data_IF_616993918364
#
_entry.id   IF_616993918364
#
_cell.length_a   1.000
_cell.length_b   1.000
_cell.length_c   1.000
_cell.angle_alpha   90.00
_cell.angle_beta   90.00
_cell.angle_gamma   90.00
#
_symmetry.space_group_name_H-M   'P 1'
#
loop_
_entity.id
_entity.type
_entity.pdbx_description
1 polymer ?
#
# COMPACT_ATOMS: atom_id res chain seq x y z
N UNK A 1 3.23 -6.54 7.23
CA UNK A 1 2.33 -6.03 6.35
C UNK A 1 2.22 -6.43 5.13
N UNK A 2 0.72 -6.96 4.91
CA UNK A 2 0.46 -7.60 3.96
C UNK A 2 0.04 -6.69 2.38
N UNK A 3 0.84 -7.23 1.63
CA UNK A 3 0.28 -6.65 0.01
C UNK A 3 -0.61 -7.29 -0.88
N UNK A 4 -1.47 -6.53 -1.58
CA UNK A 4 -2.40 -7.05 -2.54
C UNK A 4 -2.13 -5.95 -4.04
N UNK A 5 -2.13 -6.66 -4.28
CA UNK A 5 -2.14 -6.00 -6.21
C UNK A 5 -3.69 -5.13 -6.29
N UNK A 6 -3.69 -3.67 -6.95
CA UNK A 6 -4.29 -3.22 -6.94
C UNK A 6 -4.59 -2.72 -8.48
N UNK A 7 -5.51 -2.25 -8.90
CA UNK A 7 -6.13 -1.61 -10.23
C UNK A 7 -5.01 -0.73 -10.85
N UNK A 8 -4.80 -0.73 -12.08
CA UNK A 8 -3.76 0.87 -12.64
C UNK A 8 -2.63 0.75 -12.32
N UNK A 9 -1.98 -0.03 -11.81
CA UNK A 9 -0.94 -0.31 -11.44
C UNK A 9 -0.36 0.31 -9.94
N UNK A 10 -1.31 0.28 -9.17
CA UNK A 10 -1.32 0.68 -7.67
C UNK A 10 -1.69 -0.86 -7.22
N UNK A 11 -1.14 -0.72 -5.61
CA UNK A 11 -0.83 -1.46 -4.79
C UNK A 11 -1.64 -1.17 -3.07
N UNK A 12 -2.15 -2.47 -2.70
CA UNK A 12 -1.96 -2.13 -1.01
C UNK A 12 -1.55 -2.45 -0.09
N UNK A 13 -0.86 -1.66 0.82
CA UNK A 13 -0.25 -2.02 1.97
C UNK A 13 -1.37 -1.98 3.17
N UNK A 14 -1.60 -3.67 3.48
CA UNK A 14 -2.56 -3.78 5.25
C UNK A 14 -1.50 -4.20 6.56
N UNK A 15 -1.52 -2.95 7.65
CA UNK A 15 -0.77 -2.80 8.28
C UNK A 15 -1.55 -4.73 9.17
N UNK A 16 -0.88 -5.74 9.96
CA UNK A 16 -1.62 -7.24 10.01
C UNK A 16 -0.36 -7.06 10.95
N UNK A 17 -0.78 -7.70 12.36
CA UNK A 17 -0.37 -8.38 13.85
C UNK A 17 0.85 -7.12 14.15
N UNK A 18 0.48 -6.00 14.24
CA UNK A 18 1.45 -4.97 14.90
C UNK A 18 1.06 -4.72 16.21
N UNK A 19 1.79 -4.91 17.48
CA UNK A 19 1.32 -4.21 18.46
C UNK A 19 1.05 -3.02 19.02
N UNK A 20 1.82 -2.22 18.32
CA UNK A 20 2.01 -0.83 18.47
C UNK A 20 1.49 0.22 17.40
N UNK A 21 0.89 -0.44 16.56
CA UNK A 21 0.34 0.53 15.17
C UNK A 21 -1.58 -0.28 14.64
N UNK A 22 -2.12 0.32 14.81
CA UNK A 22 -3.40 -0.22 14.21
C UNK A 22 -3.56 -0.51 12.86
N UNK A 23 -4.69 -1.75 12.80
CA UNK A 23 -4.54 -2.43 11.71
C UNK A 23 -5.26 -0.94 10.83
N UNK A 24 -4.56 -0.77 9.70
CA UNK A 24 -4.90 0.09 8.56
C UNK A 24 -4.22 -0.46 7.78
N UNK A 25 -4.95 0.35 6.38
CA UNK A 25 -4.03 0.05 4.63
C UNK A 25 -3.97 1.31 3.99
N UNK A 26 -2.97 0.93 3.94
CA UNK A 26 -2.75 2.72 2.43
C UNK A 26 -2.15 2.20 1.36
N UNK A 27 -2.48 3.03 0.46
CA UNK A 27 -2.45 2.95 -1.38
C UNK A 27 -1.58 3.34 -1.58
N UNK A 28 -0.92 2.83 -2.60
CA UNK A 28 0.52 3.25 -3.40
C UNK A 28 0.74 3.11 -4.70
N UNK A 29 1.26 3.66 -5.42
CA UNK A 29 1.60 3.27 -6.88
C UNK A 29 2.74 2.57 -7.29
N UNK A 30 3.11 1.84 -8.15
CA UNK A 30 3.88 2.11 -8.69
C UNK A 30 4.67 2.25 -10.17
N UNK A 31 5.49 3.38 -10.15
CA UNK A 31 6.14 4.08 -11.37
C UNK A 31 7.23 3.50 -11.61
N UNK A 32 8.18 4.41 -12.98
CA UNK A 32 9.22 3.81 -13.49
C UNK A 32 10.22 4.55 -12.14
N UNK A 33 9.72 5.40 -11.78
CA UNK A 33 10.61 5.93 -10.43
C UNK A 33 10.48 5.41 -9.11
N UNK A 34 10.02 4.26 -9.29
CA UNK A 34 9.55 3.59 -8.35
C UNK A 34 8.20 4.10 -7.31
N UNK A 35 8.29 4.04 -5.94
CA UNK A 35 7.24 3.99 -5.05
C UNK A 35 6.92 5.52 -5.05
N UNK A 36 5.37 5.72 -5.45
CA UNK A 36 4.80 6.84 -5.15
C UNK A 36 3.42 6.78 -4.33
N UNK A 37 2.82 8.13 -3.85
CA UNK A 37 1.31 8.24 -3.64
C UNK A 37 0.47 8.16 -4.47
N UNK A 38 0.06 7.40 -4.26
CA UNK A 38 -1.78 6.83 -5.14
C UNK A 38 -2.46 8.52 -5.65
N UNK A 39 -2.50 8.88 -6.87
CA UNK A 39 -3.02 10.09 -7.22
C UNK A 39 -4.66 9.41 -7.27
N UNK A 40 -4.92 9.46 -6.32
CA UNK A 40 -6.77 9.12 -6.18
C UNK A 40 -7.89 10.30 -6.87
#
# INVERSE_FOLDING_TARGET
VYLRRGKKGTRVAKMVDSPSIAESEAIFALTVDGIKDAKI
#
